data_IF_320984050180
#
_entry.id   IF_320984050180
#
_cell.length_a   1.000
_cell.length_b   1.000
_cell.length_c   1.000
_cell.angle_alpha   90.00
_cell.angle_beta   90.00
_cell.angle_gamma   90.00
#
_symmetry.space_group_name_H-M   'P 1'
#
loop_
_entity.id
_entity.type
_entity.pdbx_description
1 polymer ?
#
# COMPACT_ATOMS: atom_id res chain seq x y z
N UNK A 1 -20.76 22.33 -18.64
CA UNK A 1 -20.96 22.25 -17.05
C UNK A 1 -19.81 23.60 -16.49
N UNK A 2 -20.43 24.45 -15.16
CA UNK A 2 -19.88 25.12 -14.83
C UNK A 2 -18.54 24.62 -14.57
N UNK A 3 -17.20 25.59 -14.14
CA UNK A 3 -15.93 25.09 -13.97
C UNK A 3 -15.85 24.52 -12.16
N UNK A 4 -15.24 23.27 -12.06
CA UNK A 4 -15.42 22.66 -10.65
C UNK A 4 -14.67 23.96 -9.60
N UNK A 5 -15.52 24.18 -8.68
CA UNK A 5 -14.50 24.68 -7.45
C UNK A 5 -13.36 24.90 -7.16
N UNK A 6 -12.34 25.49 -7.41
CA UNK A 6 -10.62 25.19 -7.01
C UNK A 6 -10.52 26.15 -6.12
N UNK A 7 -9.77 25.22 -4.78
CA UNK A 7 -9.96 25.58 -3.35
C UNK A 7 -8.23 25.80 -3.11
N UNK A 8 -8.12 26.62 -2.28
CA UNK A 8 -6.58 26.72 -1.84
C UNK A 8 -6.08 26.16 -0.60
N UNK A 9 -5.04 25.30 0.04
CA UNK A 9 -5.26 24.62 1.02
C UNK A 9 -5.70 25.04 2.03
N UNK A 10 -5.83 26.18 2.33
CA UNK A 10 -6.13 26.75 3.97
C UNK A 10 -7.80 26.92 3.33
N UNK A 11 -8.20 26.94 2.00
CA UNK A 11 -9.41 26.30 2.45
C UNK A 11 -10.21 24.75 2.67
N UNK A 12 -9.68 24.24 1.97
CA UNK A 12 -9.40 22.30 2.05
C UNK A 12 -9.09 22.20 3.76
N UNK A 13 -7.90 22.65 4.59
CA UNK A 13 -7.90 22.15 5.71
C UNK A 13 -9.54 22.39 6.42
N UNK A 14 -10.47 23.33 6.35
CA UNK A 14 -11.25 23.68 7.19
C UNK A 14 -12.34 22.36 7.14
N UNK A 15 -12.65 22.23 5.84
CA UNK A 15 -13.57 20.99 5.40
C UNK A 15 -13.05 19.78 6.03
N UNK A 16 -11.64 19.10 5.84
CA UNK A 16 -11.46 17.96 6.72
C UNK A 16 -11.00 18.21 8.03
N UNK A 17 -10.79 18.87 8.56
CA UNK A 17 -10.87 19.08 10.22
C UNK A 17 -12.17 18.93 10.86
N UNK A 18 -13.50 18.59 10.03
CA UNK A 18 -14.97 18.79 10.72
C UNK A 18 -14.76 16.98 10.82
N UNK A 19 -14.16 16.41 10.16
CA UNK A 19 -14.00 14.78 10.09
C UNK A 19 -12.88 14.24 11.08
N UNK A 20 -11.71 15.23 10.61
CA UNK A 20 -10.16 14.52 11.29
C UNK A 20 -9.43 15.92 11.68
N UNK A 21 -10.01 16.09 12.76
CA UNK A 21 -9.70 16.98 14.31
C UNK A 21 -7.79 17.28 14.09
N UNK A 22 -7.06 16.25 13.83
CA UNK A 22 -6.07 16.25 13.83
C UNK A 22 -5.09 17.03 12.65
N UNK A 23 -5.54 16.61 11.46
CA UNK A 23 -5.85 17.73 10.38
C UNK A 23 -4.38 18.43 10.59
N UNK A 24 -3.67 18.64 9.71
CA UNK A 24 -2.72 19.98 9.21
C UNK A 24 -2.46 20.15 8.07
N UNK A 25 -1.84 21.45 7.78
CA UNK A 25 -1.60 21.74 6.33
C UNK A 25 -0.19 20.37 6.12
N UNK A 26 1.20 20.43 6.83
CA UNK A 26 1.85 19.66 6.77
C UNK A 26 1.81 18.58 6.61
N UNK A 27 0.22 17.63 6.85
CA UNK A 27 0.02 16.45 6.74
C UNK A 27 -0.27 16.17 5.20
N UNK A 28 -1.48 17.05 4.99
CA UNK A 28 -1.85 17.30 3.53
C UNK A 28 -0.90 17.56 2.34
N UNK A 29 0.18 18.55 2.42
CA UNK A 29 1.65 18.50 1.97
C UNK A 29 2.36 17.21 1.99
N UNK A 30 2.65 16.59 2.95
CA UNK A 30 2.89 15.25 3.07
C UNK A 30 2.38 13.71 2.20
N UNK A 31 0.90 14.09 2.04
CA UNK A 31 0.63 13.46 1.06
C UNK A 31 0.34 13.48 -0.04
N UNK A 32 0.44 14.87 -0.98
CA UNK A 32 0.64 15.39 -1.86
C UNK A 32 1.95 15.32 -2.45
N UNK A 33 3.31 14.70 -1.72
CA UNK A 33 4.89 14.81 -1.83
C UNK A 33 4.84 13.29 -1.83
N UNK A 34 3.93 12.41 -1.21
CA UNK A 34 4.02 10.80 -1.75
C UNK A 34 3.26 10.37 -2.72
N UNK A 35 2.84 11.37 -3.63
CA UNK A 35 2.39 10.93 -4.88
C UNK A 35 0.52 10.87 -4.57
N UNK A 36 -0.01 10.54 -3.72
CA UNK A 36 -1.25 10.31 -3.55
C UNK A 36 -2.23 11.64 -3.84
N UNK A 37 -2.18 12.21 -4.07
CA UNK A 37 -3.21 13.86 -4.34
C UNK A 37 -2.51 14.31 -5.36
N UNK A 38 -2.59 14.89 -6.57
CA UNK A 38 -1.91 15.72 -7.59
C UNK A 38 -3.07 17.25 -8.04
N UNK A 39 -2.92 18.36 -6.72
CA UNK A 39 -3.74 19.06 -7.35
C UNK A 39 -3.16 20.07 -8.38
N UNK A 40 -4.22 21.09 -9.08
CA UNK A 40 -3.63 21.92 -10.19
C UNK A 40 -2.67 22.89 -9.03
N UNK A 41 -1.68 22.99 -9.98
CA UNK A 41 -1.01 24.75 -9.95
C UNK A 41 -1.60 25.56 -10.95
N UNK A 42 -2.03 26.81 -10.24
CA UNK A 42 -2.35 27.87 -11.05
C UNK A 42 -1.20 28.96 -11.50
N UNK A 43 -1.53 29.29 -12.60
CA UNK A 43 -0.05 30.15 -13.17
C UNK A 43 0.79 30.97 -12.18
N UNK A 44 -0.02 31.34 -11.02
CA UNK A 44 0.95 31.72 -9.98
C UNK A 44 1.83 30.80 -9.01
N UNK A 45 1.37 29.94 -9.10
CA UNK A 45 2.60 29.33 -8.45
C UNK A 45 1.35 28.03 -7.26
N UNK A 46 0.64 29.17 -6.98
CA UNK A 46 -0.21 28.14 -5.89
C UNK A 46 -1.18 26.77 -6.12
N UNK A 47 -1.02 26.01 -5.23
CA UNK A 47 -2.19 24.71 -5.57
C UNK A 47 -3.43 25.09 -5.50
N UNK A 48 -4.12 24.68 -6.32
CA UNK A 48 -5.71 24.16 -6.52
C UNK A 48 -6.45 23.23 -6.71
N UNK A 49 -7.11 23.05 -5.67
CA UNK A 49 -7.43 21.29 -4.90
C UNK A 49 -8.56 21.46 -5.43
N UNK A 50 -9.07 20.69 -6.70
CA UNK A 50 -10.66 20.06 -7.01
C UNK A 50 -11.24 19.94 -5.91
N UNK A 51 -13.23 19.23 -5.94
CA UNK A 51 -13.48 18.54 -5.25
C UNK A 51 -13.10 17.38 -5.15
N UNK A 52 -12.36 16.50 -6.06
CA UNK A 52 -12.14 15.05 -6.56
C UNK A 52 -10.96 14.90 -5.66
N UNK A 53 -9.58 15.90 -5.37
CA UNK A 53 -8.48 16.10 -4.86
C UNK A 53 -8.82 15.93 -3.29
N UNK A 54 -10.27 16.63 -2.75
CA UNK A 54 -10.83 16.69 -1.11
C UNK A 54 -11.56 15.42 -1.12
N UNK A 55 -12.64 14.56 -2.05
CA UNK A 55 -12.60 13.65 -1.72
C UNK A 55 -11.47 12.17 -1.31
N UNK A 56 -10.88 12.39 -2.60
CA UNK A 56 -9.72 11.84 -2.10
C UNK A 56 -8.39 12.03 -0.65
N UNK A 57 -8.40 13.01 -0.29
CA UNK A 57 -8.03 12.94 0.86
C UNK A 57 -8.73 12.53 2.22
N UNK A 58 -10.22 12.51 2.07
CA UNK A 58 -10.81 12.08 2.98
C UNK A 58 -11.12 10.21 2.92
N UNK A 59 -10.91 9.94 1.72
CA UNK A 59 -10.67 8.49 1.71
C UNK A 59 -9.37 8.00 2.02
N UNK A 60 -7.91 8.84 1.57
CA UNK A 60 -6.94 8.62 2.11
C UNK A 60 -7.11 8.69 3.81
N UNK A 61 -7.57 9.45 4.40
CA UNK A 61 -7.36 9.87 6.24
C UNK A 61 -8.34 8.60 6.71
N UNK A 62 -9.27 7.90 5.94
CA UNK A 62 -10.45 7.11 6.77
C UNK A 62 -9.05 6.13 7.02
N UNK A 63 -8.76 5.47 5.86
CA UNK A 63 -8.18 4.48 5.53
C UNK A 63 -7.14 4.43 6.40
N UNK A 64 -6.48 5.18 6.80
CA UNK A 64 -5.22 5.59 7.75
C UNK A 64 -5.75 5.35 9.16
N UNK A 65 -7.00 6.19 9.57
CA UNK A 65 -7.33 6.22 10.87
C UNK A 65 -8.12 5.08 11.60
N UNK A 66 -8.92 4.21 10.17
CA UNK A 66 -9.82 3.17 10.56
C UNK A 66 -9.29 1.66 10.45
N UNK A 67 -8.20 2.06 9.72
CA UNK A 67 -7.77 0.92 9.03
C UNK A 67 -6.33 0.35 9.01
N UNK A 68 -5.91 1.91 9.30
CA UNK A 68 -3.87 1.70 9.97
C UNK A 68 -3.38 1.30 8.64
N UNK A 69 -4.02 1.66 7.37
CA UNK A 69 -3.59 0.92 6.03
C UNK A 69 -1.83 2.04 5.66
N UNK A 70 -0.91 1.15 5.22
CA UNK A 70 0.17 1.89 4.61
C UNK A 70 -0.05 2.34 3.78
N UNK A 71 0.72 3.82 2.79
CA UNK A 71 0.47 4.81 2.21
C UNK A 71 0.63 3.78 0.60
N UNK A 72 1.77 2.72 0.81
CA UNK A 72 1.57 1.80 -0.75
C UNK A 72 0.28 1.20 -1.11
N UNK A 73 -0.35 0.70 0.26
CA UNK A 73 -1.56 -0.18 -0.38
C UNK A 73 -2.65 1.17 -0.27
N UNK A 74 -2.94 2.08 0.56
CA UNK A 74 -3.96 3.16 -0.30
C UNK A 74 -3.55 3.59 -2.20
N UNK A 75 -2.37 3.81 -2.08
CA UNK A 75 -2.25 3.80 -3.51
C UNK A 75 -2.55 3.28 -4.46
N UNK A 76 -2.54 1.65 -4.45
CA UNK A 76 -2.80 0.25 -4.71
C UNK A 76 -4.54 0.67 -4.88
N UNK A 77 -5.03 0.91 -4.02
CA UNK A 77 -6.74 1.18 -3.49
C UNK A 77 -7.15 2.51 -4.45
N UNK A 78 -6.62 3.43 -4.73
CA UNK A 78 -6.64 4.63 -5.50
C UNK A 78 -7.02 4.45 -7.00
N UNK A 79 -6.01 3.53 -7.32
CA UNK A 79 -5.10 3.47 -8.71
C UNK A 79 -6.37 1.96 -9.41
N UNK A 80 -7.15 1.45 -8.17
CA UNK A 80 -7.86 0.73 -8.51
C UNK A 80 -9.41 1.54 -8.38
N UNK A 81 -9.53 2.38 -7.90
CA UNK A 81 -11.07 3.42 -8.09
C UNK A 81 -11.02 3.96 -9.47
N UNK A 82 -9.44 4.61 -9.81
CA UNK A 82 -9.42 5.55 -10.79
C UNK A 82 -9.80 4.78 -11.95
N UNK A 83 -10.00 3.15 -12.15
CA UNK A 83 -10.12 2.32 -12.67
C UNK A 83 -11.29 1.81 -12.82
N UNK A 84 -12.22 2.34 -12.06
CA UNK A 84 -13.43 2.17 -11.83
C UNK A 84 -13.73 0.62 -11.24
N UNK A 85 -12.56 0.37 -10.94
CA UNK A 85 -13.16 -1.38 -9.80
C UNK A 85 -12.92 -0.67 -8.36
N UNK A 86 -13.48 -2.03 -7.57
CA UNK A 86 -13.67 -1.52 -6.03
C UNK A 86 -12.21 -2.24 -5.18
N UNK A 87 -12.14 -1.02 -4.73
CA UNK A 87 -10.82 -1.87 -3.74
C UNK A 87 -11.02 -2.98 -2.57
N UNK A 88 -10.27 -3.83 -2.40
CA UNK A 88 -10.50 -5.03 -1.48
C UNK A 88 -11.19 -4.24 -0.01
N UNK A 89 -12.52 -4.67 0.43
CA UNK A 89 -12.86 -4.83 1.91
C UNK A 89 -11.62 -4.14 2.92
N UNK A 90 -11.61 -3.03 3.84
CA UNK A 90 -10.13 -3.18 4.85
C UNK A 90 -10.69 -4.46 5.27
N UNK A 91 -11.40 -5.13 5.72
CA UNK A 91 -12.17 -5.61 7.04
C UNK A 91 -11.57 -7.24 6.69
N UNK A 92 -11.15 -7.32 5.24
CA UNK A 92 -10.92 -8.65 5.02
C UNK A 92 -9.22 -9.09 5.30
N UNK A 93 -9.00 -10.25 6.12
CA UNK A 93 -7.55 -10.06 6.78
C UNK A 93 -6.69 -10.36 4.85
N UNK A 94 -6.03 -9.53 5.13
CA UNK A 94 -5.16 -8.91 3.91
C UNK A 94 -3.89 -9.30 4.32
N UNK A 95 -3.15 -10.34 4.83
CA UNK A 95 -1.65 -10.33 4.39
C UNK A 95 -1.49 -9.70 3.05
N UNK A 96 -1.29 -8.42 2.75
CA UNK A 96 -0.97 -7.67 1.72
C UNK A 96 0.72 -8.50 1.07
N UNK A 97 1.29 -8.72 0.06
CA UNK A 97 0.66 -8.08 -0.97
C UNK A 97 0.62 -8.76 -2.46
N UNK A 98 0.23 -8.52 -3.48
CA UNK A 98 0.08 -8.72 -4.83
C UNK A 98 0.11 -7.35 -5.95
N UNK A 99 1.26 -7.87 -6.06
CA UNK A 99 1.56 -7.16 -7.82
C UNK A 99 0.68 -7.33 -8.57
N UNK A 100 -0.09 -7.34 -8.82
CA UNK A 100 -0.96 -7.98 -10.20
C UNK A 100 -0.87 -6.88 -11.29
N UNK A 101 0.70 -7.33 -12.19
CA UNK A 101 0.92 -6.81 -13.11
C UNK A 101 -0.10 -7.34 -14.31
N UNK A 102 -0.72 -6.98 -15.02
CA UNK A 102 -1.41 -6.86 -16.30
C UNK A 102 -1.40 -5.95 -17.65
N UNK A 103 -0.45 -6.22 -18.46
CA UNK A 103 -0.82 -5.88 -20.06
C UNK A 103 0.18 -6.72 -20.78
N UNK A 104 -0.35 -8.08 -21.61
CA UNK A 104 0.10 -8.45 -22.39
C UNK A 104 0.30 -7.76 -23.84
N UNK A 105 1.59 -8.12 -24.59
CA UNK A 105 1.49 -8.81 -25.82
C UNK A 105 2.19 -8.65 -26.91
N UNK A 106 3.71 -9.54 -26.59
CA UNK A 106 4.20 -9.66 -28.07
C UNK A 106 4.46 -10.96 -28.35
N UNK A 107 4.66 -11.94 -29.78
CA UNK A 107 5.05 -13.11 -29.73
C UNK A 107 6.37 -13.54 -29.64
N UNK A 108 6.72 -14.97 -29.58
CA UNK A 108 8.18 -15.05 -29.57
C UNK A 108 9.35 -15.54 -30.42
N UNK A 109 10.84 -15.04 -29.93
CA UNK A 109 11.85 -15.69 -30.93
C UNK A 109 13.06 -15.29 -30.19
N UNK A 110 14.08 -16.48 -30.40
CA UNK A 110 14.89 -17.08 -29.57
C UNK A 110 16.50 -16.08 -29.54
N UNK A 111 16.37 -16.51 -28.39
CA UNK A 111 18.59 -16.07 -28.17
C UNK A 111 18.57 -15.86 -26.49
N UNK A 112 19.14 -17.04 -26.39
CA UNK A 112 19.92 -16.83 -25.04
C UNK A 112 20.63 -15.61 -24.72
N UNK A 113 20.55 -15.55 -23.26
CA UNK A 113 21.16 -14.71 -22.53
C UNK A 113 20.90 -15.49 -21.14
N UNK A 114 21.98 -15.81 -20.53
CA UNK A 114 21.55 -16.05 -19.05
C UNK A 114 21.88 -15.03 -17.53
N UNK A 115 20.91 -14.77 -16.98
CA UNK A 115 20.30 -14.69 -15.82
C UNK A 115 19.44 -15.08 -15.18
N UNK A 116 20.11 -15.56 -14.29
CA UNK A 116 19.84 -16.22 -12.98
C UNK A 116 18.37 -15.74 -11.83
N UNK A 117 16.88 -16.81 -12.29
CA UNK A 117 16.19 -16.29 -11.71
C UNK A 117 16.15 -15.60 -10.75
N UNK A 118 15.92 -14.26 -10.15
CA UNK A 118 15.90 -14.01 -8.55
C UNK A 118 15.13 -15.44 -7.53
N UNK A 119 15.44 -15.74 -6.69
CA UNK A 119 14.57 -16.89 -5.94
C UNK A 119 14.11 -15.98 -5.14
N UNK A 120 12.53 -15.68 -5.76
CA UNK A 120 11.66 -14.48 -4.89
C UNK A 120 11.77 -15.24 -2.78
N UNK A 121 12.13 -14.47 -2.17
CA UNK A 121 12.29 -14.90 -1.02
C UNK A 121 10.89 -14.02 -0.30
N UNK A 122 10.36 -14.86 -0.77
CA UNK A 122 8.87 -14.98 0.86
C UNK A 122 9.21 -14.19 1.68
N UNK A 123 9.14 -13.41 2.89
CA UNK A 123 9.95 -12.69 3.69
C UNK A 123 8.37 -13.57 4.72
N UNK A 124 8.60 -14.36 4.97
CA UNK A 124 6.88 -14.97 6.18
C UNK A 124 7.48 -14.54 7.37
N UNK A 125 5.91 -13.93 8.39
CA UNK A 125 5.85 -13.74 9.26
C UNK A 125 6.09 -14.85 10.23
N UNK A 126 6.10 -15.27 11.95
CA UNK A 126 5.95 -15.91 12.42
C UNK A 126 4.59 -16.64 12.43
N UNK A 127 3.45 -15.93 12.20
CA UNK A 127 2.07 -16.10 12.10
C UNK A 127 2.10 -17.00 11.06
N UNK A 128 2.27 -16.43 9.50
CA UNK A 128 2.26 -16.68 8.82
C UNK A 128 2.48 -17.88 8.50
N UNK A 129 3.99 -18.05 9.12
CA UNK A 129 4.41 -19.45 9.02
C UNK A 129 3.34 -20.62 9.61
N UNK A 130 2.93 -20.11 10.80
CA UNK A 130 2.65 -21.12 11.36
C UNK A 130 0.60 -21.63 10.63
N UNK A 131 0.38 -20.87 10.09
CA UNK A 131 -1.12 -20.92 8.95
C UNK A 131 -0.48 -21.56 8.00
N UNK A 132 0.75 -21.12 7.35
CA UNK A 132 1.33 -21.87 5.88
C UNK A 132 2.05 -23.78 6.37
N UNK A 133 2.29 -23.61 7.33
CA UNK A 133 3.04 -24.91 7.76
C UNK A 133 1.73 -25.90 8.47
N UNK A 134 0.77 -25.65 8.69
CA UNK A 134 -0.25 -26.27 10.03
C UNK A 134 0.50 -26.70 10.98
N UNK A 135 1.85 -25.98 11.54
CA UNK A 135 2.09 -26.45 12.72
C UNK A 135 1.66 -25.08 13.68
N UNK A 136 1.73 -26.23 15.36
CA UNK A 136 1.16 -25.67 16.32
C UNK A 136 2.99 -24.55 16.73
N UNK A 137 2.59 -23.39 17.94
CA UNK A 137 3.06 -22.86 18.17
C UNK A 137 4.63 -23.41 19.44
N UNK A 138 3.57 -24.72 19.70
CA UNK A 138 5.11 -25.10 20.56
C UNK A 138 6.13 -26.16 19.63
N UNK A 139 5.25 -26.35 18.45
CA UNK A 139 6.37 -27.77 17.72
C UNK A 139 7.53 -26.44 16.89
N UNK A 140 6.64 -24.95 16.77
CA UNK A 140 7.82 -23.63 16.28
C UNK A 140 8.91 -23.48 17.26
N UNK A 141 8.73 -23.77 18.44
CA UNK A 141 9.32 -23.18 19.03
C UNK A 141 10.87 -24.39 19.90
N UNK A 142 9.92 -25.39 19.10
CA UNK A 142 11.07 -26.38 19.29
C UNK A 142 12.26 -26.74 17.93
N UNK A 143 11.38 -26.23 16.48
CA UNK A 143 12.06 -26.37 16.04
C UNK A 143 13.43 -25.16 15.86
N UNK A 144 12.64 -23.75 16.22
CA UNK A 144 13.91 -23.14 16.36
C UNK A 144 15.00 -23.05 17.47
N UNK A 145 14.21 -23.97 18.83
CA UNK A 145 15.53 -24.09 19.79
C UNK A 145 16.49 -25.21 18.93
N UNK A 146 15.77 -26.04 18.05
CA UNK A 146 16.86 -27.13 17.44
C UNK A 146 17.77 -26.44 16.32
N UNK A 147 17.37 -24.95 15.88
CA UNK A 147 17.86 -24.33 14.67
C UNK A 147 17.50 -25.27 13.29
N UNK A 148 16.38 -25.58 13.23
CA UNK A 148 15.58 -26.14 11.72
C UNK A 148 14.93 -24.73 11.21
N UNK A 149 14.14 -23.68 12.01
CA UNK A 149 13.47 -22.90 11.57
C UNK A 149 14.39 -21.63 12.24
N UNK A 150 15.05 -20.44 11.46
CA UNK A 150 15.33 -19.61 12.19
C UNK A 150 14.66 -18.08 11.30
N UNK A 151 14.48 -17.27 12.05
CA UNK A 151 14.52 -16.22 11.15
C UNK A 151 15.75 -15.32 10.45
N UNK A 152 15.72 -14.88 9.05
CA UNK A 152 16.61 -14.23 8.48
C UNK A 152 17.46 -13.63 9.50
N UNK A 153 18.67 -13.61 9.16
CA UNK A 153 19.52 -12.50 9.80
C UNK A 153 19.30 -10.79 10.25
N UNK A 154 18.93 -10.62 11.20
CA UNK A 154 18.72 -9.30 11.00
C UNK A 154 16.85 -8.93 11.22
N UNK A 155 16.23 -9.81 11.02
CA UNK A 155 14.79 -9.82 10.24
C UNK A 155 13.94 -10.63 11.51
N UNK A 156 12.52 -10.17 11.53
CA UNK A 156 11.52 -11.22 12.08
C UNK A 156 11.05 -12.12 11.27
N UNK A 157 11.53 -11.77 10.03
CA UNK A 157 10.95 -12.89 9.00
C UNK A 157 11.36 -14.53 8.93
N UNK A 158 10.89 -15.47 8.67
CA UNK A 158 11.43 -16.04 8.07
C UNK A 158 11.65 -16.49 6.35
N UNK A 159 12.72 -17.48 6.01
CA UNK A 159 12.41 -17.77 4.45
C UNK A 159 11.30 -18.65 4.45
N UNK A 160 11.61 -18.88 3.30
CA UNK A 160 10.11 -20.24 2.63
C UNK A 160 11.00 -21.54 3.08
N UNK A 161 12.48 -21.49 3.10
CA UNK A 161 13.46 -22.70 3.78
C UNK A 161 12.50 -23.33 4.79
N UNK A 162 11.94 -22.65 5.76
CA UNK A 162 11.48 -23.30 6.86
C UNK A 162 9.75 -24.27 6.65
N UNK A 163 9.34 -24.05 5.41
CA UNK A 163 8.33 -24.71 4.96
C UNK A 163 8.86 -26.22 4.41
N UNK A 164 10.32 -26.40 4.96
CA UNK A 164 10.24 -27.99 3.84
C UNK A 164 10.62 -29.42 5.05
#
# INVERSE_FOLDING_TARGET
>A
MPPAAKRSIGQVLPLLKNEFPDISISKIRFLESEGLVSPERAPSGYRRYAEADVERLRYILRMQRDHYLPLKVIRQNLEMMDRGLEPPRADAPTGAPTTRSTAELATPDQSLAAASKPKRSMKLTRRELLQVSGLSEATLIELERQQMVVPRRGSIYYGREALT
#
